data_IF_616839627424
#
_entry.id   IF_616839627424
#
_cell.length_a   1.000
_cell.length_b   1.000
_cell.length_c   1.000
_cell.angle_alpha   90.00
_cell.angle_beta   90.00
_cell.angle_gamma   90.00
#
_symmetry.space_group_name_H-M   'P 1'
#
loop_
_entity.id
_entity.type
_entity.pdbx_description
1 polymer ?
#
# COMPACT_ATOMS: atom_id res chain seq x y z
N UNK A 1 6.71 -10.56 -8.01
CA UNK A 1 4.95 -11.13 -8.48
C UNK A 1 4.05 -10.80 -8.35
N UNK A 2 3.44 -10.11 -7.44
CA UNK A 2 2.55 -9.25 -7.39
C UNK A 2 1.80 -8.05 -8.46
N UNK A 3 2.56 -7.29 -7.96
CA UNK A 3 2.86 -5.96 -8.05
C UNK A 3 3.19 -6.03 -9.90
N UNK A 4 3.93 -6.83 -10.94
CA UNK A 4 3.80 -6.91 -12.17
C UNK A 4 2.22 -7.68 -12.60
N UNK A 5 1.66 -8.44 -12.14
CA UNK A 5 0.49 -9.03 -12.12
C UNK A 5 -0.60 -8.07 -12.24
N UNK A 6 -0.31 -7.10 -11.09
CA UNK A 6 -1.46 -5.79 -11.06
C UNK A 6 -1.20 -4.90 -12.17
N UNK A 7 0.62 -4.29 -12.13
CA UNK A 7 0.23 -3.50 -12.89
C UNK A 7 -0.57 -3.88 -14.67
N UNK A 8 -0.06 -5.69 -14.82
CA UNK A 8 -0.63 -5.80 -16.38
C UNK A 8 -2.09 -5.69 -16.11
N UNK A 9 -2.74 -6.57 -15.03
CA UNK A 9 -4.04 -6.48 -15.25
C UNK A 9 -4.52 -4.83 -15.73
N UNK A 10 -3.60 -3.50 -14.61
CA UNK A 10 -4.41 -2.62 -15.06
C UNK A 10 -4.18 -1.81 -16.46
N UNK A 11 -2.74 -2.70 -17.04
CA UNK A 11 -2.86 -1.42 -18.43
C UNK A 11 -3.46 -2.58 -19.27
N UNK A 12 -3.94 -3.99 -19.06
CA UNK A 12 -5.09 -5.09 -19.90
C UNK A 12 -6.66 -4.12 -19.22
N UNK A 13 -6.64 -3.30 -18.47
CA UNK A 13 -8.06 -2.83 -18.32
C UNK A 13 -7.86 -1.42 -19.33
N UNK A 14 -6.92 -0.84 -19.58
CA UNK A 14 -7.07 0.32 -20.58
C UNK A 14 -7.00 -0.05 -21.77
N UNK A 15 -6.37 -1.51 -21.81
CA UNK A 15 -6.47 -1.64 -23.20
C UNK A 15 -7.80 -2.54 -24.30
N UNK A 16 -7.98 -3.23 -23.18
CA UNK A 16 -8.91 -4.57 -23.06
C UNK A 16 -10.28 -4.04 -22.84
N UNK A 17 -11.17 -2.87 -22.27
CA UNK A 17 -11.66 -2.33 -21.26
C UNK A 17 -12.98 -2.88 -21.89
N UNK A 18 -13.80 -2.99 -22.93
CA UNK A 18 -14.91 -4.07 -23.10
C UNK A 18 -14.79 -5.96 -23.30
N UNK A 19 -13.44 -6.27 -23.14
CA UNK A 19 -13.36 -7.87 -23.02
C UNK A 19 -13.07 -8.40 -21.67
N UNK A 20 -12.33 -7.24 -20.76
CA UNK A 20 -12.53 -7.38 -19.21
C UNK A 20 -13.71 -7.61 -18.67
N UNK A 21 -14.64 -6.30 -18.97
CA UNK A 21 -15.67 -6.29 -18.53
C UNK A 21 -16.66 -7.38 -18.71
N UNK A 22 -16.86 -8.07 -20.06
CA UNK A 22 -17.62 -9.40 -20.77
C UNK A 22 -16.67 -10.52 -19.93
N UNK A 23 -15.56 -10.39 -19.14
CA UNK A 23 -15.28 -11.29 -19.04
C UNK A 23 -15.51 -11.61 -17.28
N UNK A 24 -15.15 -10.49 -16.51
CA UNK A 24 -15.56 -10.21 -15.42
C UNK A 24 -17.29 -10.55 -14.75
N UNK A 25 -18.06 -10.05 -15.88
CA UNK A 25 -19.46 -10.42 -15.83
C UNK A 25 -19.92 -11.85 -15.88
N UNK A 26 -18.95 -12.73 -16.82
CA UNK A 26 -19.26 -13.76 -17.05
C UNK A 26 -18.34 -14.91 -15.68
N UNK A 27 -17.68 -14.23 -15.05
CA UNK A 27 -16.59 -15.21 -13.74
C UNK A 27 -17.56 -14.52 -12.45
N UNK A 28 -18.09 -13.40 -12.48
CA UNK A 28 -18.79 -12.72 -11.44
C UNK A 28 -20.37 -12.61 -11.58
N UNK A 29 -21.36 -13.58 -11.95
CA UNK A 29 -22.52 -13.12 -12.29
C UNK A 29 -23.17 -12.62 -11.28
N UNK A 30 -23.29 -13.24 -10.32
CA UNK A 30 -23.85 -12.86 -8.55
C UNK A 30 -23.51 -12.24 -7.52
N UNK A 31 -22.10 -11.56 -8.06
CA UNK A 31 -21.43 -10.67 -6.72
C UNK A 31 -21.48 -9.42 -7.49
N UNK A 32 -21.51 -8.25 -6.69
CA UNK A 32 -21.40 -6.87 -6.44
C UNK A 32 -20.00 -6.92 -6.18
N UNK A 33 -18.72 -6.77 -6.97
CA UNK A 33 -17.37 -6.43 -6.71
C UNK A 33 -17.25 -5.42 -5.90
N UNK A 34 -16.98 -5.73 -4.62
CA UNK A 34 -16.54 -4.68 -3.78
C UNK A 34 -15.24 -4.50 -4.06
N UNK A 35 -14.70 -4.03 -4.72
CA UNK A 35 -13.21 -4.20 -4.25
C UNK A 35 -12.71 -2.86 -2.99
N UNK A 36 -12.14 -3.64 -1.96
CA UNK A 36 -11.59 -3.08 -1.01
C UNK A 36 -10.06 -3.30 -0.79
N UNK A 37 -9.24 -1.99 -0.95
CA UNK A 37 -7.67 -1.71 -0.50
C UNK A 37 -7.45 -0.67 0.36
N UNK A 38 -6.88 -1.14 1.10
CA UNK A 38 -6.13 -0.37 2.15
C UNK A 38 -6.73 0.89 3.01
N UNK A 39 -7.83 0.72 3.25
CA UNK A 39 -8.61 2.05 3.30
C UNK A 39 -9.99 2.99 2.96
N UNK A 40 -9.88 2.02 1.43
CA UNK A 40 -11.48 2.74 0.76
C UNK A 40 -11.78 1.44 0.29
N UNK A 41 -13.17 1.56 0.32
CA UNK A 41 -14.21 0.35 -0.31
C UNK A 41 -14.67 0.93 -1.93
N UNK A 42 -14.73 0.52 -3.06
CA UNK A 42 -15.50 0.96 -4.26
C UNK A 42 -15.87 -0.17 -4.63
N UNK A 43 -17.41 0.71 -5.18
CA UNK A 43 -18.34 -0.21 -6.28
C UNK A 43 -17.77 0.16 -7.13
N UNK A 44 -17.54 -0.91 -8.18
CA UNK A 44 -17.35 -1.77 -9.38
C UNK A 44 -18.43 -0.92 -10.74
N UNK A 45 -20.01 -1.69 -9.99
CA UNK A 45 -20.80 -1.81 -10.57
C UNK A 45 -21.71 -0.85 -10.74
N UNK A 46 -21.78 0.11 -12.01
CA UNK A 46 -22.95 0.56 -11.84
C UNK A 46 -25.03 0.48 -11.48
N UNK A 47 -25.59 1.65 -11.50
CA UNK A 47 -26.92 1.07 -11.24
C UNK A 47 -27.91 0.27 -11.64
N UNK A 48 -27.04 -0.30 -12.82
CA UNK A 48 -27.82 -1.41 -14.13
C UNK A 48 -26.83 -2.77 -13.84
N UNK A 49 -26.10 -2.58 -12.83
CA UNK A 49 -25.14 -3.90 -12.34
C UNK A 49 -24.36 -4.11 -13.24
N UNK A 50 -24.02 -3.40 -14.52
CA UNK A 50 -22.70 -3.54 -15.30
C UNK A 50 -21.49 -2.71 -15.11
N UNK A 51 -19.98 -3.75 -14.81
CA UNK A 51 -18.91 -3.21 -14.40
C UNK A 51 -18.49 -1.66 -15.41
N UNK A 52 -18.23 -1.12 -14.45
CA UNK A 52 -17.45 0.20 -15.10
C UNK A 52 -15.90 0.30 -14.99
N UNK A 53 -15.89 0.46 -16.25
CA UNK A 53 -14.01 0.33 -16.98
C UNK A 53 -13.66 1.28 -16.01
N UNK A 54 -14.13 2.74 -15.81
CA UNK A 54 -12.94 3.51 -15.55
C UNK A 54 -12.85 3.08 -13.82
N UNK A 55 -13.39 2.64 -13.00
CA UNK A 55 -13.81 2.53 -11.44
C UNK A 55 -12.25 1.30 -11.30
N UNK A 56 -12.78 0.57 -12.15
CA UNK A 56 -11.64 -0.79 -12.61
C UNK A 56 -10.20 -0.38 -12.99
N UNK A 57 -10.06 0.61 -13.30
CA UNK A 57 -8.75 1.02 -14.07
C UNK A 57 -8.35 2.38 -12.83
N UNK A 58 -9.27 3.36 -12.18
CA UNK A 58 -8.67 3.79 -10.58
C UNK A 58 -8.17 2.46 -9.82
N UNK A 59 -8.93 2.11 -9.67
CA UNK A 59 -8.76 0.84 -8.62
C UNK A 59 -7.39 0.18 -8.72
N UNK A 60 -6.93 -0.13 -10.05
CA UNK A 60 -6.27 -0.95 -10.75
C UNK A 60 -5.05 -0.28 -10.20
N UNK A 61 -4.97 1.48 -10.82
CA UNK A 61 -3.58 2.61 -10.35
C UNK A 61 -3.79 2.49 -8.92
N UNK A 62 -4.30 2.29 -8.15
CA UNK A 62 -4.25 2.36 -6.87
C UNK A 62 -3.38 0.94 -6.11
N UNK A 63 -4.20 -0.09 -6.56
CA UNK A 63 -3.41 -1.60 -6.43
C UNK A 63 -2.34 -1.41 -6.52
N UNK A 64 -2.07 -1.18 -7.78
CA UNK A 64 -0.21 -1.15 -8.34
C UNK A 64 0.49 0.22 -7.44
N UNK A 65 0.09 1.10 -6.71
CA UNK A 65 0.98 1.90 -5.97
C UNK A 65 0.71 1.59 -4.37
N UNK A 66 -0.17 1.33 -3.81
CA UNK A 66 -0.17 0.53 -2.33
C UNK A 66 1.15 -0.99 -2.65
N UNK A 67 0.39 -1.89 -3.41
CA UNK A 67 1.38 -2.94 -3.37
C UNK A 67 3.26 -2.96 -3.97
N UNK A 68 2.96 -1.71 -4.54
CA UNK A 68 4.53 -1.30 -4.48
C UNK A 68 5.46 -0.92 -3.45
N UNK A 69 4.08 -0.07 -2.64
CA UNK A 69 4.85 0.49 -1.76
C UNK A 69 4.95 -0.78 -0.69
N UNK A 70 4.05 -1.24 -0.38
CA UNK A 70 4.47 -3.12 0.46
C UNK A 70 5.36 -3.70 0.12
N UNK A 71 5.27 -3.82 -1.18
CA UNK A 71 6.76 -4.39 -1.81
C UNK A 71 7.86 -3.83 -0.95
N UNK A 72 8.23 -2.62 -1.35
CA UNK A 72 9.58 -1.98 -0.25
C UNK A 72 9.63 -2.28 0.77
N UNK A 73 8.41 -2.09 1.78
CA UNK A 73 8.01 -2.22 2.96
C UNK A 73 8.68 -3.80 3.42
N UNK A 74 8.27 -4.86 2.56
CA UNK A 74 8.67 -6.51 2.71
C UNK A 74 10.75 -6.74 2.23
N UNK A 75 11.05 -5.43 1.67
CA UNK A 75 12.14 -5.87 1.09
C UNK A 75 12.89 -5.14 2.34
N UNK A 76 12.61 -4.16 2.62
CA UNK A 76 13.98 -3.43 3.79
C UNK A 76 13.80 -4.24 5.32
N UNK A 77 12.24 -4.67 5.38
CA UNK A 77 12.45 -5.84 6.29
C UNK A 77 13.33 -7.03 6.43
N UNK A 78 13.16 -7.27 5.08
CA UNK A 78 14.29 -8.39 4.26
C UNK A 78 15.57 -8.14 5.03
N UNK A 79 16.09 -6.72 4.50
CA UNK A 79 17.29 -6.31 4.38
C UNK A 79 17.90 -6.23 5.63
N UNK A 80 17.16 -6.19 6.62
CA UNK A 80 17.30 -5.74 7.96
C UNK A 80 17.53 -7.35 9.06
N UNK A 81 16.68 -8.03 8.56
CA UNK A 81 16.80 -9.24 8.89
C UNK A 81 18.00 -10.18 8.61
N UNK A 82 18.45 -10.33 7.41
CA UNK A 82 19.83 -10.34 6.76
C UNK A 82 20.84 -9.21 7.38
N UNK A 83 20.85 -8.42 7.31
CA UNK A 83 22.03 -7.48 8.29
C UNK A 83 22.27 -7.68 9.38
N UNK A 84 21.05 -7.93 10.30
CA UNK A 84 21.08 -7.83 11.59
C UNK A 84 21.40 -9.91 11.94
N UNK A 85 21.95 -10.16 10.96
CA UNK A 85 22.23 -11.52 11.25
C UNK A 85 23.92 -11.75 11.03
N UNK A 86 24.53 -10.57 10.53
CA UNK A 86 26.00 -10.60 9.96
C UNK A 86 26.37 -9.05 11.12
N UNK A 87 25.87 -8.50 11.75
CA UNK A 87 26.40 -7.23 12.35
C UNK A 87 25.34 -7.00 13.55
N UNK A 88 25.66 -5.75 14.35
CA UNK A 88 24.72 -4.89 15.24
C UNK A 88 23.86 -4.58 14.56
N UNK A 89 22.40 -4.99 15.64
CA UNK A 89 21.26 -4.02 14.69
C UNK A 89 20.93 -2.81 14.82
N UNK A 90 22.10 -2.31 15.28
CA UNK A 90 21.99 -0.57 15.67
C UNK A 90 22.53 0.38 14.50
N UNK A 91 23.20 -0.44 13.35
CA UNK A 91 23.56 0.13 12.54
C UNK A 91 22.92 1.45 11.77
N UNK A 92 23.61 2.63 10.96
CA UNK A 92 22.80 3.41 10.63
C UNK A 92 22.06 3.12 9.30
N UNK A 93 22.26 1.95 8.63
CA UNK A 93 21.85 1.17 7.48
C UNK A 93 20.28 0.97 7.98
N UNK A 94 20.11 0.29 8.78
CA UNK A 94 18.91 -0.55 9.94
C UNK A 94 18.08 0.37 10.31
N UNK A 95 18.69 1.54 10.55
CA UNK A 95 17.87 2.63 11.48
C UNK A 95 17.19 3.36 9.94
N UNK A 96 17.34 3.80 8.77
CA UNK A 96 17.55 4.32 7.60
C UNK A 96 16.27 3.41 7.08
N UNK A 97 16.48 2.15 7.41
CA UNK A 97 15.51 1.33 6.38
C UNK A 97 14.04 1.14 7.32
N UNK A 98 14.43 1.21 8.57
CA UNK A 98 13.06 1.09 9.78
C UNK A 98 12.35 2.54 9.90
N UNK A 99 13.04 3.35 9.22
CA UNK A 99 12.58 5.04 9.33
C UNK A 99 11.48 4.80 8.05
N UNK A 100 12.04 4.26 6.85
CA UNK A 100 11.78 4.11 5.35
C UNK A 100 10.22 3.62 5.44
N UNK A 101 10.50 2.44 6.28
CA UNK A 101 8.77 1.05 6.56
C UNK A 101 8.00 2.12 7.38
N UNK A 102 8.41 3.02 8.07
CA UNK A 102 7.49 3.57 9.21
C UNK A 102 6.69 4.89 8.15
N UNK A 103 7.43 5.34 7.71
CA UNK A 103 6.99 6.57 6.16
C UNK A 103 6.12 5.71 5.45
N UNK A 104 6.23 5.00 5.31
CA UNK A 104 5.37 3.62 4.14
C UNK A 104 4.57 3.46 4.50
N UNK A 105 3.88 3.26 6.19
CA UNK A 105 2.94 2.41 6.63
C UNK A 105 2.15 3.76 6.73
N UNK A 106 2.67 5.20 6.82
CA UNK A 106 1.49 6.24 7.33
C UNK A 106 0.99 6.59 5.48
N UNK A 107 2.19 6.64 4.70
CA UNK A 107 1.94 6.79 3.23
C UNK A 107 0.61 5.78 2.57
N UNK A 108 0.55 4.84 2.81
CA UNK A 108 0.13 3.71 2.30
C UNK A 108 -1.40 4.15 3.02
N UNK A 109 -2.46 4.25 3.72
CA UNK A 109 -3.67 5.26 4.28
C UNK A 109 -3.81 6.63 3.30
N UNK A 110 -2.41 7.39 3.32
CA UNK A 110 -3.14 8.69 2.65
C UNK A 110 -3.14 8.69 1.22
N UNK A 111 -2.72 7.75 0.73
CA UNK A 111 -2.61 7.03 -1.10
C UNK A 111 -4.17 6.60 -0.86
N UNK A 112 -4.53 6.20 -0.26
CA UNK A 112 -5.92 5.25 -0.07
C UNK A 112 -7.18 6.82 -0.12
N UNK A 113 -7.02 7.16 1.01
CA UNK A 113 -7.77 8.69 1.27
C UNK A 113 -7.58 9.66 -0.04
N UNK A 114 -6.54 9.74 -0.57
CA UNK A 114 -6.43 10.47 -1.84
C UNK A 114 -6.96 9.77 -3.27
N UNK A 115 -7.25 8.18 -3.13
CA UNK A 115 -7.93 7.17 -4.88
C UNK A 115 -9.26 7.48 -4.30
N UNK A 116 -9.43 7.50 -3.21
CA UNK A 116 -11.26 7.65 -3.07
C UNK A 116 -11.60 8.98 -3.07
N UNK A 117 -11.07 10.51 -2.59
CA UNK A 117 -11.17 11.23 -2.93
C UNK A 117 -11.52 11.36 -4.56
N UNK A 118 -10.36 11.23 -5.46
CA UNK A 118 -10.23 10.76 -6.54
C UNK A 118 -11.33 10.54 -7.68
N UNK A 119 -11.63 9.06 -6.75
CA UNK A 119 -12.92 8.17 -7.25
C UNK A 119 -14.49 9.00 -6.61
N UNK A 120 -14.46 9.59 -6.05
CA UNK A 120 -15.61 10.31 -5.67
C UNK A 120 -15.79 11.27 -6.52
N UNK A 121 -14.94 11.73 -7.17
CA UNK A 121 -15.03 13.14 -8.31
C UNK A 121 -15.25 12.21 -9.60
N UNK A 122 -14.87 11.19 -9.91
CA UNK A 122 -15.05 10.46 -11.24
C UNK A 122 -16.35 9.67 -11.37
N UNK A 123 -16.81 9.16 -10.29
CA UNK A 123 -18.11 8.53 -10.48
C UNK A 123 -19.23 8.38 -9.37
N UNK A 124 -19.07 9.57 -8.73
CA UNK A 124 -20.08 10.41 -7.73
C UNK A 124 -19.66 9.93 -6.13
N UNK A 125 -20.44 10.67 -5.66
CA UNK A 125 -20.35 10.49 -3.80
C UNK A 125 -20.66 9.16 -3.51
N UNK A 126 -21.83 8.06 -3.84
CA UNK A 126 -22.85 6.90 -3.46
C UNK A 126 -21.70 6.09 -4.13
N UNK A 127 -20.74 6.04 -4.83
CA UNK A 127 -19.97 5.11 -5.46
C UNK A 127 -19.17 4.13 -4.61
N UNK A 128 -18.37 5.49 -3.96
CA UNK A 128 -17.06 4.87 -3.16
C UNK A 128 -17.49 5.36 -1.41
N UNK A 129 -17.45 4.26 -0.82
CA UNK A 129 -17.15 4.27 0.53
C UNK A 129 -15.80 4.46 1.01
N UNK A 130 -15.76 5.66 1.90
CA UNK A 130 -14.23 6.04 2.59
C UNK A 130 -14.29 5.21 4.03
N UNK A 131 -13.01 3.87 4.12
CA UNK A 131 -13.15 3.77 5.75
C UNK A 131 -11.52 4.33 6.17
N UNK A 132 -11.38 5.58 6.69
CA UNK A 132 -10.39 5.67 7.62
C UNK A 132 -9.35 4.77 7.94
N UNK A 133 -8.42 3.85 7.77
CA UNK A 133 -8.19 2.87 8.12
C UNK A 133 -6.99 3.61 9.57
N UNK A 134 -7.09 3.64 10.64
CA UNK A 134 -6.30 4.54 11.78
C UNK A 134 -5.16 3.13 11.50
N UNK A 135 -5.18 1.77 11.85
CA UNK A 135 -3.93 1.11 11.79
C UNK A 135 -2.64 1.32 11.34
N UNK A 136 -3.27 1.51 9.65
CA UNK A 136 -1.80 2.34 9.27
C UNK A 136 -1.14 2.64 10.13
N UNK A 137 -1.81 4.28 10.38
CA UNK A 137 -0.77 5.58 11.03
C UNK A 137 -0.66 4.96 12.39
N UNK A 138 -1.37 4.48 12.95
CA UNK A 138 -0.52 4.04 14.63
C UNK A 138 0.66 3.07 14.04
N UNK A 139 0.46 2.16 13.34
CA UNK A 139 1.57 1.48 13.25
C UNK A 139 2.74 2.14 12.90
N UNK A 140 2.40 2.54 11.48
CA UNK A 140 3.54 4.23 11.29
C UNK A 140 4.33 4.97 12.13
N UNK A 141 3.53 5.68 13.09
CA UNK A 141 4.19 5.77 14.33
C UNK A 141 4.69 5.10 15.03
N UNK A 142 4.55 4.23 15.73
CA UNK A 142 5.24 3.29 16.59
C UNK A 142 6.26 2.62 15.61
N UNK A 143 6.42 2.53 14.68
CA UNK A 143 7.61 2.17 13.86
C UNK A 143 8.16 3.29 13.84
N UNK A 144 8.55 4.70 14.14
CA UNK A 144 8.99 5.64 13.74
C UNK A 144 9.34 5.74 15.05
N UNK A 145 8.87 6.14 16.56
CA UNK A 145 9.17 6.26 17.43
C UNK A 145 10.63 5.15 17.84
N UNK A 146 10.17 3.46 17.46
CA UNK A 146 11.65 2.68 17.43
C UNK A 146 12.56 2.87 16.93
N UNK A 147 12.32 3.61 15.67
CA UNK A 147 13.35 3.94 15.24
C UNK A 147 14.46 5.17 15.51
N UNK A 148 13.98 5.79 16.65
CA UNK A 148 14.73 6.97 17.30
C UNK A 148 15.03 6.24 18.63
N UNK A 149 14.75 4.91 19.08
CA UNK A 149 15.07 4.40 19.89
C UNK A 149 16.36 3.85 19.71
N UNK A 150 15.80 2.78 18.62
CA UNK A 150 17.46 2.59 17.96
C UNK A 150 18.30 3.49 17.87
N UNK A 151 18.05 4.60 16.99
CA UNK A 151 18.93 6.07 16.62
C UNK A 151 19.77 6.11 18.16
N UNK A 152 18.89 6.29 19.43
CA UNK A 152 19.34 6.29 20.43
C UNK A 152 20.51 5.61 21.34
N UNK A 153 20.43 4.42 21.05
CA UNK A 153 20.52 3.04 21.36
C UNK A 153 22.11 3.17 20.72
N UNK A 154 22.32 3.71 19.41
CA UNK A 154 23.99 3.55 18.30
C UNK A 154 24.52 4.55 18.69
N UNK A 155 23.95 5.96 19.33
CA UNK A 155 24.68 6.47 19.87
C UNK A 155 25.02 6.59 21.06
N UNK A 156 24.58 5.65 21.75
CA UNK A 156 25.22 5.38 22.93
C UNK A 156 26.49 4.13 23.16
N UNK A 157 26.56 3.05 21.96
CA UNK A 157 26.98 2.27 21.75
C UNK A 157 28.25 2.50 21.22
N UNK A 158 28.28 3.87 20.38
CA UNK A 158 29.50 4.78 19.75
C UNK A 158 30.13 5.98 20.99
N UNK A 159 29.22 5.96 21.71
CA UNK A 159 30.08 6.45 23.27
C UNK A 159 31.11 5.43 23.85
N UNK A 160 30.54 4.49 24.00
CA UNK A 160 31.33 3.36 24.91
C UNK A 160 32.41 3.01 24.24
N UNK A 161 31.99 2.52 22.91
CA UNK A 161 33.90 2.22 21.97
C UNK A 161 34.52 3.46 21.99
N UNK A 162 34.35 4.65 21.85
CA UNK A 162 34.96 5.43 21.99
C UNK A 162 36.05 5.68 23.51
N UNK A 163 35.47 4.95 24.29
CA UNK A 163 36.18 5.18 25.70
C UNK A 163 36.84 4.20 26.45
N UNK A 164 37.21 3.15 25.16
CA UNK A 164 38.19 1.99 25.01
C UNK A 164 39.06 2.26 23.91
#
# INVERSE_FOLDING_TARGET
VGTASMAALAICSVAAGPWLSGLLERILPQYRPELNTYGYEMTVTNAAGAVEPRAVLLFGISAVFILSLMAMVFRNVHLILKKSQESTPFQPDNIRMLREIGIFCIVVPVIGLVMSAVSRLVQGLDAVETSVNLYGFSMGIIVLCLTQSFAHGAALEQDVEGLV
#
